data_IF_213174069960
#
_entry.id   IF_213174069960
#
_cell.length_a   1.000
_cell.length_b   1.000
_cell.length_c   1.000
_cell.angle_alpha   90.00
_cell.angle_beta   90.00
_cell.angle_gamma   90.00
#
_symmetry.space_group_name_H-M   'P 1'
#
loop_
_entity.id
_entity.type
_entity.pdbx_description
1 polymer ?
2 polymer ?
3 water ?
#
# COMPACT_ATOMS: atom_id res chain seq x y z
N UNK A 8 13.27 19.62 -15.29
CA UNK A 8 12.73 20.87 -14.65
C UNK A 8 12.07 20.57 -13.31
N UNK A 9 12.88 20.15 -12.34
CA UNK A 9 12.40 19.83 -11.01
C UNK A 9 11.23 18.85 -11.10
N UNK A 10 11.42 17.81 -11.90
CA UNK A 10 10.40 16.78 -12.11
C UNK A 10 10.58 15.59 -11.17
N UNK A 11 11.43 15.76 -10.16
CA UNK A 11 11.73 14.71 -9.20
C UNK A 11 10.50 14.12 -8.49
N UNK A 12 9.64 14.99 -7.97
CA UNK A 12 8.44 14.54 -7.27
C UNK A 12 7.45 13.86 -8.22
N UNK A 13 7.31 14.41 -9.42
CA UNK A 13 6.40 13.85 -10.41
C UNK A 13 6.78 12.41 -10.78
N UNK A 14 8.06 12.17 -11.03
CA UNK A 14 8.50 10.82 -11.38
C UNK A 14 8.33 9.87 -10.21
N UNK A 15 8.58 10.34 -8.99
CA UNK A 15 8.43 9.50 -7.81
C UNK A 15 6.95 9.16 -7.62
N UNK A 16 6.08 10.13 -7.88
CA UNK A 16 4.64 9.92 -7.76
C UNK A 16 4.22 8.79 -8.70
N UNK A 17 4.72 8.81 -9.93
CA UNK A 17 4.39 7.77 -10.88
C UNK A 17 5.02 6.42 -10.50
N UNK A 18 6.32 6.42 -10.24
CA UNK A 18 7.03 5.21 -9.87
C UNK A 18 6.41 4.54 -8.65
N UNK A 19 6.12 5.33 -7.61
CA UNK A 19 5.52 4.82 -6.38
C UNK A 19 4.09 4.36 -6.57
N UNK A 20 3.31 5.09 -7.36
CA UNK A 20 1.93 4.71 -7.61
C UNK A 20 1.88 3.30 -8.22
N UNK A 21 2.77 3.05 -9.17
CA UNK A 21 2.82 1.75 -9.83
C UNK A 21 3.33 0.65 -8.91
N UNK A 22 4.32 0.98 -8.08
CA UNK A 22 4.90 0.04 -7.15
C UNK A 22 3.90 -0.35 -6.08
N UNK A 23 3.25 0.65 -5.49
CA UNK A 23 2.29 0.40 -4.43
C UNK A 23 1.10 -0.44 -4.88
N UNK A 24 0.70 -0.30 -6.14
CA UNK A 24 -0.42 -1.08 -6.67
C UNK A 24 -0.01 -2.55 -6.71
N UNK A 25 1.19 -2.81 -7.22
CA UNK A 25 1.70 -4.17 -7.29
C UNK A 25 1.89 -4.72 -5.89
N UNK A 26 2.34 -3.88 -4.97
CA UNK A 26 2.60 -4.28 -3.58
C UNK A 26 1.28 -4.66 -2.87
N UNK A 27 0.21 -3.91 -3.11
CA UNK A 27 -1.07 -4.21 -2.48
C UNK A 27 -1.60 -5.56 -2.97
N UNK A 28 -1.52 -5.80 -4.27
CA UNK A 28 -1.99 -7.07 -4.81
C UNK A 28 -1.25 -8.25 -4.19
N UNK A 29 0.08 -8.14 -4.14
CA UNK A 29 0.92 -9.19 -3.57
C UNK A 29 0.60 -9.44 -2.10
N UNK A 30 0.46 -8.36 -1.33
CA UNK A 30 0.11 -8.46 0.08
C UNK A 30 -1.20 -9.23 0.29
N UNK A 31 -2.21 -8.90 -0.52
CA UNK A 31 -3.50 -9.56 -0.42
C UNK A 31 -3.35 -11.05 -0.73
N UNK A 32 -2.49 -11.38 -1.68
CA UNK A 32 -2.25 -12.77 -2.05
C UNK A 32 -1.51 -13.51 -0.94
N UNK A 33 -0.39 -12.96 -0.48
CA UNK A 33 0.42 -13.62 0.55
C UNK A 33 -0.25 -13.69 1.93
N UNK A 34 -1.18 -12.76 2.22
CA UNK A 34 -1.86 -12.80 3.51
C UNK A 34 -3.24 -13.46 3.41
N UNK A 35 -3.51 -14.08 2.27
CA UNK A 35 -4.76 -14.79 2.02
C UNK A 35 -6.04 -14.05 2.32
N UNK A 36 -6.09 -12.75 2.01
CA UNK A 36 -7.30 -11.97 2.22
C UNK A 36 -8.35 -12.47 1.23
N UNK A 37 -7.90 -12.88 0.04
CA UNK A 37 -8.79 -13.44 -0.98
C UNK A 37 -8.25 -14.79 -1.43
N UNK A 38 -9.10 -15.66 -1.99
CA UNK A 38 -8.66 -16.98 -2.45
C UNK A 38 -7.63 -16.87 -3.58
N UNK A 39 -6.68 -17.80 -3.62
CA UNK A 39 -5.66 -17.78 -4.65
C UNK A 39 -6.27 -17.85 -6.04
N UNK A 40 -7.50 -18.36 -6.10
CA UNK A 40 -8.20 -18.48 -7.37
C UNK A 40 -8.44 -17.19 -8.14
N UNK A 41 -8.43 -16.04 -7.48
CA UNK A 41 -8.65 -14.78 -8.20
C UNK A 41 -7.34 -14.16 -8.67
N UNK A 42 -6.23 -14.72 -8.24
CA UNK A 42 -4.92 -14.20 -8.62
C UNK A 42 -4.28 -14.90 -9.80
N UNK A 43 -3.55 -14.13 -10.58
CA UNK A 43 -2.86 -14.66 -11.75
C UNK A 43 -1.42 -14.15 -11.74
N UNK A 44 -0.46 -15.04 -12.00
CA UNK A 44 0.93 -14.62 -12.01
C UNK A 44 1.20 -13.66 -13.15
N UNK A 45 1.96 -12.62 -12.86
CA UNK A 45 2.31 -11.59 -13.83
C UNK A 45 3.80 -11.29 -13.64
N UNK A 46 4.38 -10.52 -14.56
CA UNK A 46 5.78 -10.15 -14.45
C UNK A 46 5.88 -8.67 -14.09
N UNK A 47 6.47 -8.38 -12.94
CA UNK A 47 6.63 -7.01 -12.47
C UNK A 47 8.00 -6.87 -11.83
N UNK A 48 8.74 -5.83 -12.22
CA UNK A 48 10.08 -5.61 -11.71
C UNK A 48 10.95 -6.82 -12.02
N UNK A 49 10.66 -7.46 -13.15
CA UNK A 49 11.40 -8.63 -13.60
C UNK A 49 11.30 -9.79 -12.63
N UNK A 50 10.21 -9.80 -11.86
CA UNK A 50 9.98 -10.86 -10.88
C UNK A 50 8.52 -11.32 -10.96
N UNK A 51 8.28 -12.61 -10.68
CA UNK A 51 6.92 -13.16 -10.73
C UNK A 51 6.06 -12.64 -9.59
N UNK A 52 4.97 -11.96 -9.90
CA UNK A 52 4.06 -11.46 -8.86
C UNK A 52 2.65 -11.97 -9.11
N UNK A 53 1.81 -11.94 -8.08
CA UNK A 53 0.44 -12.38 -8.20
C UNK A 53 -0.45 -11.15 -8.24
N UNK A 54 -1.24 -11.03 -9.30
CA UNK A 54 -2.15 -9.90 -9.48
C UNK A 54 -3.58 -10.41 -9.57
N UNK A 55 -4.50 -9.72 -8.91
CA UNK A 55 -5.91 -10.09 -8.92
C UNK A 55 -6.53 -9.91 -10.30
N UNK A 56 -7.47 -10.79 -10.65
CA UNK A 56 -8.15 -10.74 -11.95
C UNK A 56 -9.60 -10.26 -11.80
N UNK A 57 -9.92 -9.72 -10.63
CA UNK A 57 -11.28 -9.23 -10.36
C UNK A 57 -11.31 -7.73 -10.67
N UNK A 58 -12.10 -7.32 -11.68
CA UNK A 58 -12.20 -5.90 -12.05
C UNK A 58 -12.54 -4.90 -10.94
N UNK A 59 -13.56 -5.20 -10.15
CA UNK A 59 -13.95 -4.31 -9.05
C UNK A 59 -12.80 -4.09 -8.07
N UNK A 60 -12.20 -5.18 -7.61
CA UNK A 60 -11.08 -5.08 -6.67
C UNK A 60 -9.93 -4.31 -7.32
N UNK A 61 -9.67 -4.60 -8.59
CA UNK A 61 -8.59 -3.91 -9.30
C UNK A 61 -8.83 -2.42 -9.42
N UNK A 62 -10.07 -2.04 -9.72
CA UNK A 62 -10.43 -0.64 -9.87
C UNK A 62 -10.33 0.07 -8.52
N UNK A 63 -10.73 -0.63 -7.46
CA UNK A 63 -10.68 -0.08 -6.12
C UNK A 63 -9.24 0.27 -5.74
N UNK A 64 -8.32 -0.65 -6.00
CA UNK A 64 -6.92 -0.42 -5.68
C UNK A 64 -6.35 0.71 -6.54
N UNK A 65 -6.74 0.74 -7.81
CA UNK A 65 -6.27 1.77 -8.73
C UNK A 65 -6.74 3.16 -8.27
N UNK A 66 -8.02 3.28 -7.95
CA UNK A 66 -8.60 4.55 -7.50
C UNK A 66 -7.92 5.04 -6.23
N UNK A 67 -7.65 4.10 -5.33
CA UNK A 67 -6.99 4.41 -4.07
C UNK A 67 -5.65 5.09 -4.32
N UNK A 68 -4.79 4.41 -5.05
CA UNK A 68 -3.48 4.94 -5.35
C UNK A 68 -3.47 6.13 -6.30
N UNK A 69 -4.56 6.30 -7.06
CA UNK A 69 -4.66 7.43 -7.97
C UNK A 69 -4.75 8.71 -7.15
N UNK A 70 -5.53 8.64 -6.08
CA UNK A 70 -5.74 9.77 -5.18
C UNK A 70 -4.50 10.13 -4.36
N UNK A 71 -3.60 9.17 -4.16
CA UNK A 71 -2.40 9.43 -3.37
C UNK A 71 -1.30 10.08 -4.20
N UNK A 72 -1.30 9.83 -5.51
CA UNK A 72 -0.27 10.39 -6.37
C UNK A 72 -0.09 11.91 -6.25
N UNK A 73 -1.18 12.69 -6.23
CA UNK A 73 -0.99 14.14 -6.10
C UNK A 73 -0.32 14.51 -4.77
N UNK A 74 -0.68 13.82 -3.70
CA UNK A 74 -0.07 14.10 -2.40
C UNK A 74 1.42 13.78 -2.48
N UNK A 75 1.77 12.67 -3.14
CA UNK A 75 3.16 12.30 -3.30
C UNK A 75 3.90 13.40 -4.07
N UNK A 76 3.26 13.92 -5.12
CA UNK A 76 3.84 14.98 -5.94
C UNK A 76 4.27 16.19 -5.12
N UNK A 77 3.48 16.51 -4.10
CA UNK A 77 3.75 17.65 -3.23
C UNK A 77 4.50 17.21 -1.98
N UNK A 78 4.95 15.96 -1.99
CA UNK A 78 5.70 15.38 -0.87
C UNK A 78 5.02 15.62 0.49
N UNK A 79 3.72 15.38 0.55
CA UNK A 79 2.98 15.55 1.79
C UNK A 79 2.68 14.21 2.47
N UNK A 80 3.16 13.13 1.87
CA UNK A 80 2.93 11.78 2.40
C UNK A 80 4.08 11.29 3.30
N UNK A 81 3.74 10.96 4.53
CA UNK A 81 4.72 10.46 5.50
C UNK A 81 4.77 8.93 5.41
N UNK A 82 3.59 8.32 5.27
CA UNK A 82 3.45 6.86 5.19
C UNK A 82 2.24 6.45 4.36
N UNK A 83 2.32 5.25 3.79
CA UNK A 83 1.23 4.64 3.05
C UNK A 83 1.18 3.30 3.76
N UNK A 84 0.04 3.00 4.38
CA UNK A 84 -0.11 1.77 5.14
C UNK A 84 -1.20 0.82 4.65
N UNK A 85 -0.82 -0.41 4.31
CA UNK A 85 -1.79 -1.40 3.89
C UNK A 85 -2.19 -2.14 5.16
N UNK A 86 -3.43 -1.94 5.58
CA UNK A 86 -3.95 -2.53 6.81
C UNK A 86 -4.87 -3.71 6.61
N UNK A 87 -4.61 -4.79 7.34
CA UNK A 87 -5.48 -5.95 7.27
C UNK A 87 -6.31 -5.90 8.56
N UNK A 88 -7.63 -5.84 8.41
CA UNK A 88 -8.56 -5.77 9.54
C UNK A 88 -9.33 -7.07 9.76
N UNK A 89 -9.53 -7.44 11.01
CA UNK A 89 -10.27 -8.66 11.33
C UNK A 89 -11.78 -8.39 11.24
N UNK A 90 -12.58 -9.40 11.53
CA UNK A 90 -14.04 -9.27 11.49
C UNK A 90 -14.56 -8.11 12.34
N UNK A 91 -13.86 -7.83 13.43
CA UNK A 91 -14.26 -6.75 14.34
C UNK A 91 -13.75 -5.38 13.89
N UNK A 92 -13.25 -5.33 12.65
CA UNK A 92 -12.75 -4.10 12.08
C UNK A 92 -11.55 -3.51 12.83
N UNK A 93 -10.75 -4.38 13.45
CA UNK A 93 -9.56 -3.94 14.18
C UNK A 93 -8.32 -4.48 13.46
N UNK A 94 -7.27 -3.65 13.33
CA UNK A 94 -6.02 -4.02 12.67
C UNK A 94 -5.34 -5.27 13.19
N UNK A 95 -5.11 -6.24 12.31
CA UNK A 95 -4.44 -7.48 12.67
C UNK A 95 -2.99 -7.40 12.20
N UNK A 96 -2.78 -6.81 11.03
CA UNK A 96 -1.44 -6.63 10.48
C UNK A 96 -1.38 -5.29 9.74
N UNK A 97 -0.21 -4.67 9.78
CA UNK A 97 0.00 -3.41 9.08
C UNK A 97 1.31 -3.43 8.32
N UNK A 98 1.22 -3.20 7.01
CA UNK A 98 2.40 -3.13 6.15
C UNK A 98 2.67 -1.64 5.95
N UNK A 99 3.65 -1.16 6.70
CA UNK A 99 4.00 0.26 6.70
C UNK A 99 5.12 0.68 5.75
N UNK A 100 4.77 1.52 4.78
CA UNK A 100 5.76 2.05 3.82
C UNK A 100 6.05 3.51 4.22
N UNK A 101 7.14 3.75 4.96
CA UNK A 101 7.50 5.11 5.37
C UNK A 101 8.32 5.72 4.24
N UNK A 102 7.87 6.88 3.78
CA UNK A 102 8.48 7.57 2.65
C UNK A 102 9.10 8.93 2.95
N UNK A 103 10.26 9.17 2.35
CA UNK A 103 10.99 10.43 2.49
C UNK A 103 11.50 10.82 1.10
N UNK A 104 11.33 12.09 0.73
CA UNK A 104 11.79 12.52 -0.58
C UNK A 104 12.83 13.62 -0.44
N UNK A 105 13.92 13.53 -1.24
CA UNK A 105 15.00 14.52 -1.21
C UNK A 105 14.54 15.82 -1.85
N UNK A 106 15.33 16.89 -1.71
CA UNK A 106 14.88 18.12 -2.33
C UNK A 106 14.73 17.89 -3.83
N UNK A 107 13.81 18.61 -4.45
CA UNK A 107 13.54 18.51 -5.88
C UNK A 107 14.78 18.64 -6.74
N UNK A 108 14.81 17.85 -7.81
CA UNK A 108 15.92 17.94 -8.74
C UNK A 108 15.38 17.58 -10.10
N UNK A 109 16.17 17.83 -11.13
CA UNK A 109 15.77 17.52 -12.49
C UNK A 109 16.39 16.17 -12.82
N UNK A 110 15.53 15.20 -13.13
CA UNK A 110 15.97 13.85 -13.44
C UNK A 110 15.91 13.50 -14.92
N UNK A 111 16.92 12.76 -15.37
CA UNK A 111 17.02 12.33 -16.77
C UNK A 111 16.72 10.83 -16.88
N UNK A 112 15.59 10.51 -17.50
CA UNK A 112 15.18 9.12 -17.67
C UNK A 112 16.27 8.29 -18.34
N UNK A 113 17.01 7.51 -17.55
CA UNK A 113 18.08 6.68 -18.08
C UNK A 113 18.47 5.56 -17.12
N UNK A 114 19.47 5.81 -16.28
CA UNK A 114 19.95 4.81 -15.33
C UNK A 114 19.32 4.98 -13.95
N UNK A 115 19.02 6.22 -13.57
CA UNK A 115 18.42 6.48 -12.26
C UNK A 115 17.04 5.83 -12.13
N UNK A 116 16.29 5.78 -13.22
CA UNK A 116 14.96 5.17 -13.18
C UNK A 116 15.07 3.66 -13.02
N UNK A 117 16.04 3.05 -13.69
CA UNK A 117 16.24 1.61 -13.61
C UNK A 117 16.88 1.24 -12.27
N UNK A 118 17.63 2.17 -11.68
CA UNK A 118 18.26 1.91 -10.40
C UNK A 118 17.18 1.83 -9.34
N UNK A 119 16.26 2.78 -9.39
CA UNK A 119 15.16 2.81 -8.42
C UNK A 119 14.32 1.54 -8.56
N UNK A 120 14.09 1.09 -9.79
CA UNK A 120 13.30 -0.12 -10.01
C UNK A 120 13.99 -1.35 -9.43
N UNK A 121 15.32 -1.40 -9.53
CA UNK A 121 16.07 -2.52 -8.98
C UNK A 121 15.96 -2.53 -7.45
N UNK A 122 15.94 -1.34 -6.85
CA UNK A 122 15.83 -1.27 -5.39
C UNK A 122 14.42 -1.65 -4.91
N UNK A 123 13.41 -1.29 -5.70
CA UNK A 123 12.03 -1.61 -5.36
C UNK A 123 11.76 -3.10 -5.48
N UNK A 124 12.51 -3.78 -6.33
CA UNK A 124 12.34 -5.21 -6.51
C UNK A 124 12.60 -5.98 -5.22
N UNK A 125 13.56 -5.49 -4.42
CA UNK A 125 13.88 -6.15 -3.16
C UNK A 125 12.67 -6.15 -2.22
N UNK A 126 11.86 -5.09 -2.28
CA UNK A 126 10.65 -4.98 -1.45
C UNK A 126 9.62 -6.02 -1.87
N UNK A 127 9.49 -6.22 -3.18
CA UNK A 127 8.54 -7.20 -3.71
C UNK A 127 8.95 -8.59 -3.26
N UNK A 128 10.24 -8.85 -3.35
CA UNK A 128 10.80 -10.14 -2.96
C UNK A 128 10.56 -10.44 -1.48
N UNK A 129 10.72 -9.42 -0.63
CA UNK A 129 10.51 -9.61 0.79
C UNK A 129 9.04 -9.84 1.12
N UNK A 130 8.14 -9.08 0.49
CA UNK A 130 6.70 -9.25 0.73
C UNK A 130 6.27 -10.67 0.35
N UNK A 131 6.85 -11.19 -0.73
CA UNK A 131 6.51 -12.52 -1.23
C UNK A 131 6.82 -13.69 -0.27
N UNK A 132 7.68 -13.46 0.72
CA UNK A 132 8.03 -14.53 1.64
C UNK A 132 7.63 -14.20 3.08
N UNK A 133 6.81 -13.16 3.24
CA UNK A 133 6.41 -12.75 4.58
C UNK A 133 5.54 -13.77 5.30
N UNK A 134 4.86 -14.64 4.56
CA UNK A 134 4.03 -15.66 5.19
C UNK A 134 4.87 -16.67 5.97
N UNK A 135 6.18 -16.62 5.80
CA UNK A 135 7.10 -17.53 6.49
C UNK A 135 7.45 -17.05 7.89
N UNK A 136 7.21 -15.76 8.16
CA UNK A 136 7.52 -15.21 9.48
C UNK A 136 6.27 -14.76 10.22
N UNK A 137 5.16 -14.57 9.49
CA UNK A 137 3.90 -14.14 10.10
C UNK A 137 2.96 -15.32 10.40
N UNK A 138 2.20 -15.21 11.48
CA UNK A 138 1.24 -16.26 11.81
C UNK A 138 0.03 -15.97 10.91
N UNK A 139 -0.66 -17.02 10.48
CA UNK A 139 -1.83 -16.86 9.60
C UNK A 139 -2.92 -16.01 10.24
N UNK A 140 -3.59 -15.17 9.44
CA UNK A 140 -4.65 -14.33 9.97
C UNK A 140 -5.94 -15.11 10.16
N UNK A 141 -6.75 -14.70 11.14
CA UNK A 141 -8.02 -15.36 11.43
C UNK A 141 -8.92 -15.15 10.21
N UNK A 142 -9.91 -16.04 10.01
CA UNK A 142 -10.82 -15.90 8.88
C UNK A 142 -11.66 -14.63 9.00
N UNK A 143 -12.10 -14.09 7.86
CA UNK A 143 -12.93 -12.90 7.88
C UNK A 143 -12.26 -11.55 7.76
N UNK A 144 -10.97 -11.53 7.46
CA UNK A 144 -10.27 -10.26 7.35
C UNK A 144 -10.62 -9.49 6.09
N UNK A 145 -10.46 -8.17 6.14
CA UNK A 145 -10.69 -7.29 5.01
C UNK A 145 -9.47 -6.38 5.00
N UNK A 146 -9.42 -5.40 4.11
CA UNK A 146 -8.28 -4.50 4.08
C UNK A 146 -8.65 -3.07 3.71
N UNK A 147 -7.72 -2.17 3.97
CA UNK A 147 -7.88 -0.77 3.65
C UNK A 147 -6.48 -0.20 3.48
N UNK A 148 -6.42 1.05 3.03
CA UNK A 148 -5.15 1.72 2.83
C UNK A 148 -5.23 3.03 3.59
N UNK A 149 -4.24 3.27 4.44
CA UNK A 149 -4.18 4.49 5.22
C UNK A 149 -3.06 5.34 4.67
N UNK A 150 -3.26 6.65 4.67
CA UNK A 150 -2.26 7.59 4.21
C UNK A 150 -1.97 8.57 5.34
N UNK A 151 -0.72 8.57 5.80
CA UNK A 151 -0.27 9.46 6.88
C UNK A 151 0.37 10.69 6.23
N UNK A 152 -0.19 11.86 6.47
CA UNK A 152 0.38 13.08 5.90
C UNK A 152 1.28 13.77 6.92
N UNK A 153 2.25 14.53 6.44
CA UNK A 153 3.20 15.22 7.31
C UNK A 153 2.54 16.35 8.09
N UNK A 154 1.49 16.94 7.50
CA UNK A 154 0.76 18.02 8.13
C UNK A 154 -0.64 17.49 8.42
N UNK A 155 -1.47 18.30 9.08
CA UNK A 155 -2.83 17.89 9.40
C UNK A 155 -3.53 17.44 8.11
N UNK A 156 -4.12 16.25 8.15
CA UNK A 156 -4.81 15.69 6.98
C UNK A 156 -5.95 16.60 6.54
N UNK A 157 -6.38 17.49 7.42
CA UNK A 157 -7.45 18.42 7.12
C UNK A 157 -7.07 19.31 5.94
N UNK A 158 -5.79 19.63 5.86
CA UNK A 158 -5.28 20.47 4.77
C UNK A 158 -5.24 19.67 3.48
N UNK A 159 -4.93 18.38 3.62
CA UNK A 159 -4.86 17.48 2.47
C UNK A 159 -6.16 16.71 2.29
N UNK A 160 -7.18 17.08 3.07
CA UNK A 160 -8.48 16.42 2.98
C UNK A 160 -9.16 16.77 1.67
N UNK A 161 -8.71 17.86 1.04
CA UNK A 161 -9.29 18.27 -0.24
C UNK A 161 -8.39 17.92 -1.41
N UNK A 162 -7.08 17.91 -1.16
CA UNK A 162 -6.12 17.57 -2.21
C UNK A 162 -6.24 16.10 -2.60
N UNK A 163 -6.66 15.26 -1.66
CA UNK A 163 -6.78 13.83 -1.93
C UNK A 163 -8.12 13.45 -2.57
N UNK A 164 -9.06 14.37 -2.60
CA UNK A 164 -10.37 14.11 -3.20
C UNK A 164 -10.23 14.22 -4.72
N UNK A 165 -9.26 13.48 -5.26
CA UNK A 165 -8.94 13.46 -6.68
C UNK A 165 -10.05 12.85 -7.55
N UNK A 166 -10.79 11.91 -6.97
CA UNK A 166 -11.85 11.24 -7.73
C UNK A 166 -13.22 11.33 -7.06
N UNK A 167 -14.22 11.65 -7.87
CA UNK A 167 -15.60 11.72 -7.39
C UNK A 167 -16.01 10.26 -7.26
N UNK A 168 -17.07 10.01 -6.50
CA UNK A 168 -17.53 8.62 -6.32
C UNK A 168 -16.55 7.84 -5.45
N UNK A 169 -15.35 8.37 -5.27
CA UNK A 169 -14.34 7.71 -4.44
C UNK A 169 -13.79 8.68 -3.39
N UNK A 170 -14.63 9.04 -2.41
CA UNK A 170 -14.22 9.97 -1.35
C UNK A 170 -13.26 9.37 -0.33
N UNK A 171 -12.54 10.25 0.35
CA UNK A 171 -11.60 9.87 1.40
C UNK A 171 -12.06 10.57 2.65
N UNK A 172 -11.64 10.07 3.80
CA UNK A 172 -12.02 10.66 5.08
C UNK A 172 -10.94 10.41 6.12
N UNK A 173 -11.01 11.13 7.22
CA UNK A 173 -10.05 10.96 8.30
C UNK A 173 -10.31 9.59 8.92
N UNK A 174 -9.26 8.91 9.35
CA UNK A 174 -9.42 7.59 9.96
C UNK A 174 -9.72 7.73 11.44
N UNK A 175 -10.09 6.62 12.08
CA UNK A 175 -10.39 6.60 13.50
C UNK A 175 -9.16 6.11 14.26
N UNK A 176 -9.25 6.06 15.58
CA UNK A 176 -8.13 5.59 16.39
C UNK A 176 -8.04 4.07 16.38
N UNK A 177 -9.20 3.41 16.36
CA UNK A 177 -9.24 1.95 16.34
C UNK A 177 -8.67 1.40 15.05
N UNK A 178 -8.98 2.06 13.94
CA UNK A 178 -8.51 1.66 12.63
C UNK A 178 -7.00 1.70 12.54
N UNK A 179 -6.35 2.22 13.57
CA UNK A 179 -4.90 2.34 13.60
C UNK A 179 -4.25 1.68 14.81
N UNK A 180 -4.91 1.78 15.95
CA UNK A 180 -4.40 1.24 17.21
C UNK A 180 -4.11 -0.26 17.22
N UNK A 181 -2.98 -0.63 17.81
CA UNK A 181 -2.56 -2.02 17.93
C UNK A 181 -1.79 -2.22 19.22
N UNK A 182 -2.19 -3.21 20.01
CA UNK A 182 -1.50 -3.51 21.26
C UNK A 182 -0.12 -4.02 20.89
N UNK A 183 0.90 -3.49 21.57
CA UNK A 183 2.28 -3.84 21.29
C UNK A 183 2.59 -3.20 19.92
N UNK A 184 2.67 -3.98 18.82
CA UNK A 184 2.55 -5.39 18.44
C UNK A 184 3.93 -5.89 18.02
N UNK A 185 3.98 -7.01 17.31
CA UNK A 185 5.26 -7.56 16.85
C UNK A 185 5.72 -6.75 15.64
N UNK A 186 6.98 -6.31 15.65
CA UNK A 186 7.50 -5.51 14.53
C UNK A 186 8.48 -6.30 13.68
N UNK A 187 8.21 -6.34 12.37
CA UNK A 187 9.08 -7.08 11.47
C UNK A 187 9.63 -6.21 10.34
N UNK A 188 10.92 -5.91 10.37
CA UNK A 188 11.47 -5.09 9.29
C UNK A 188 11.62 -5.94 8.02
N UNK A 189 11.24 -5.36 6.88
CA UNK A 189 11.35 -6.06 5.61
C UNK A 189 12.47 -5.53 4.72
N UNK A 190 12.47 -4.23 4.48
CA UNK A 190 13.50 -3.66 3.60
C UNK A 190 13.57 -2.13 3.69
N UNK A 191 14.75 -1.59 3.43
CA UNK A 191 14.96 -0.15 3.41
C UNK A 191 15.75 0.16 2.16
N UNK A 192 15.49 1.31 1.56
CA UNK A 192 16.20 1.70 0.35
C UNK A 192 16.49 3.20 0.38
N UNK A 193 17.54 3.58 -0.33
CA UNK A 193 17.96 4.96 -0.45
C UNK A 193 18.32 5.21 -1.91
N UNK A 194 17.95 6.38 -2.42
CA UNK A 194 18.24 6.73 -3.80
C UNK A 194 18.13 8.24 -3.93
N UNK A 195 18.48 8.75 -5.09
CA UNK A 195 18.46 10.20 -5.36
C UNK A 195 17.06 10.83 -5.29
N UNK A 196 16.02 10.06 -5.58
CA UNK A 196 14.67 10.62 -5.58
C UNK A 196 13.73 10.04 -4.53
N UNK A 197 14.19 9.02 -3.80
CA UNK A 197 13.34 8.39 -2.81
C UNK A 197 14.05 7.54 -1.77
N UNK A 198 13.66 7.74 -0.53
CA UNK A 198 14.17 6.95 0.59
C UNK A 198 12.91 6.31 1.16
N UNK A 199 12.94 4.99 1.32
CA UNK A 199 11.76 4.29 1.83
C UNK A 199 12.10 3.05 2.62
N UNK A 200 11.28 2.77 3.62
CA UNK A 200 11.46 1.57 4.44
C UNK A 200 10.10 0.93 4.62
N UNK A 201 10.10 -0.39 4.57
CA UNK A 201 8.89 -1.17 4.76
C UNK A 201 9.08 -2.11 5.94
N UNK A 202 8.09 -2.12 6.82
CA UNK A 202 8.12 -3.01 7.96
C UNK A 202 6.68 -3.39 8.23
N UNK A 203 6.51 -4.50 8.94
CA UNK A 203 5.19 -4.98 9.24
C UNK A 203 4.93 -4.94 10.74
N UNK A 204 3.72 -4.57 11.11
CA UNK A 204 3.34 -4.54 12.51
C UNK A 204 2.30 -5.64 12.59
N UNK A 205 2.59 -6.69 13.35
CA UNK A 205 1.67 -7.81 13.47
C UNK A 205 1.08 -8.01 14.86
N UNK A 206 -0.23 -8.27 14.92
CA UNK A 206 -0.90 -8.51 16.20
C UNK A 206 -0.24 -9.70 16.89
N UNK A 207 0.15 -9.51 18.14
CA UNK A 207 0.81 -10.54 18.93
C UNK A 207 0.10 -11.89 18.91
N UNK A 208 -1.17 -11.89 19.30
CA UNK A 208 -1.94 -13.13 19.35
C UNK A 208 -3.14 -13.07 18.42
N UNK A 209 -3.10 -13.84 17.33
CA UNK A 209 -4.19 -13.86 16.36
C UNK A 209 -5.26 -14.90 16.70
N UNK A 210 -4.98 -15.71 17.72
CA UNK A 210 -5.91 -16.74 18.15
C UNK A 210 -6.35 -17.60 16.96
N UNK B 5 -6.47 12.67 12.55
CA UNK B 5 -6.01 14.07 12.29
C UNK B 5 -5.16 14.15 11.03
N UNK B 6 -4.11 13.34 10.97
CA UNK B 6 -3.22 13.32 9.81
C UNK B 6 -3.19 11.98 9.08
N UNK B 7 -4.18 11.14 9.35
CA UNK B 7 -4.27 9.84 8.70
C UNK B 7 -5.56 9.83 7.89
N UNK B 8 -5.44 9.59 6.59
CA UNK B 8 -6.59 9.54 5.70
C UNK B 8 -6.87 8.12 5.26
N UNK B 9 -8.15 7.82 5.04
CA UNK B 9 -8.59 6.49 4.61
C UNK B 9 -9.72 6.63 3.59
N UNK B 10 -9.87 5.66 2.67
CA UNK B 10 -10.94 5.75 1.69
C UNK B 10 -12.30 5.55 2.37
N UNK B 11 -13.33 6.20 1.85
CA UNK B 11 -14.66 6.05 2.44
C UNK B 11 -15.23 4.68 2.08
N UNK B 12 -15.09 4.31 0.81
CA UNK B 12 -15.61 3.04 0.34
C UNK B 12 -14.73 1.86 0.74
N UNK B 13 -15.38 0.72 0.95
CA UNK B 13 -14.68 -0.50 1.32
C UNK B 13 -14.43 -1.31 0.06
N UNK B 14 -13.34 -2.09 0.05
CA UNK B 14 -13.06 -2.90 -1.14
C UNK B 14 -14.08 -4.03 -1.22
N UNK B 15 -14.19 -4.70 -2.38
CA UNK B 15 -15.16 -5.79 -2.44
C UNK B 15 -14.77 -6.88 -1.44
N UNK B 16 -15.76 -7.51 -0.80
CA UNK B 16 -15.52 -8.55 0.20
C UNK B 16 -15.08 -9.89 -0.39
N UNK B 17 -14.54 -10.75 0.47
CA UNK B 17 -14.11 -12.07 0.03
C UNK B 17 -15.31 -12.82 -0.53
N UNK B 18 -16.48 -12.56 0.05
CA UNK B 18 -17.73 -13.18 -0.38
C UNK B 18 -18.08 -12.77 -1.82
N UNK B 19 -17.96 -11.49 -2.13
CA UNK B 19 -18.25 -11.02 -3.48
C UNK B 19 -17.26 -11.65 -4.45
N UNK B 20 -16.03 -11.81 -3.99
CA UNK B 20 -14.98 -12.41 -4.81
C UNK B 20 -15.31 -13.87 -5.07
N UNK B 21 -15.68 -14.59 -4.03
CA UNK B 21 -16.01 -16.00 -4.17
C UNK B 21 -17.24 -16.20 -5.05
N UNK B 22 -18.16 -15.24 -4.99
CA UNK B 22 -19.36 -15.30 -5.81
C UNK B 22 -19.01 -15.27 -7.29
N UNK B 23 -17.93 -14.56 -7.66
CA UNK B 23 -17.53 -14.49 -9.06
C UNK B 23 -16.77 -15.75 -9.48
N UNK B 24 -15.97 -16.31 -8.58
CA UNK B 24 -15.21 -17.51 -8.88
C UNK B 24 -16.12 -18.72 -9.11
N UNK B 25 -17.33 -18.67 -8.55
CA UNK B 25 -18.27 -19.76 -8.72
C UNK B 25 -19.56 -19.28 -9.39
#
# INVERSE_FOLDING_TARGET
>A
MTTLTRQDLNSAQVVADVLSEFLEVAVHLILYVREVYPVGIFQKRKKYNVPVQMSCHPELNQYIQDTLHCVKPLLEKNDVEKVVVVILDKEHRPVEKFVFEITQPPLLSINSDSLLSHVEQLLRAFILKISKVDKVLDHNPPGCTFTVLVHTREAATRNMEKIQVIKDFPWILADEQDVHMHDPRLIPLKTMTSDILKMQLYVEERAHKNS
>B
MGRTANILKPLMSPPSREEIMATLLDHD
#
